data_IF_371615986767
#
_entry.id   IF_371615986767
#
_cell.length_a   1.000
_cell.length_b   1.000
_cell.length_c   1.000
_cell.angle_alpha   90.00
_cell.angle_beta   90.00
_cell.angle_gamma   90.00
#
_symmetry.space_group_name_H-M   'P 1'
#
loop_
_entity.id
_entity.type
_entity.pdbx_description
1 polymer ?
#
# COMPACT_ATOMS: atom_id res chain seq x y z
N UNK A 1 -45.97 30.40 14.23
CA UNK A 1 -45.47 29.74 13.40
C UNK A 1 -44.11 29.70 13.65
N UNK A 2 -43.38 28.73 13.77
CA UNK A 2 -41.81 28.63 13.46
C UNK A 2 -41.82 27.34 12.62
N UNK A 3 -40.53 28.16 11.65
CA UNK A 3 -40.17 26.88 10.76
C UNK A 3 -39.65 25.26 11.28
N UNK A 4 -39.45 24.42 10.75
CA UNK A 4 -38.92 22.89 11.10
C UNK A 4 -37.51 23.01 10.93
N UNK A 5 -37.04 22.92 11.88
CA UNK A 5 -35.32 22.67 11.73
C UNK A 5 -34.59 21.54 11.10
N UNK A 6 -34.31 21.67 9.96
CA UNK A 6 -34.11 20.92 8.80
C UNK A 6 -32.71 20.07 9.79
N UNK A 7 -32.90 18.46 9.66
CA UNK A 7 -32.24 16.99 10.24
C UNK A 7 -30.71 17.13 9.33
N UNK A 8 -30.08 17.76 9.97
CA UNK A 8 -28.87 17.57 9.52
C UNK A 8 -27.77 17.49 10.46
N UNK A 9 -28.33 17.06 12.16
CA UNK A 9 -27.40 16.84 13.15
C UNK A 9 -27.60 15.79 13.23
N UNK A 10 -26.53 14.84 12.46
CA UNK A 10 -25.24 13.88 13.46
C UNK A 10 -24.09 13.16 12.87
N UNK A 11 -23.41 14.02 12.46
CA UNK A 11 -22.09 13.38 12.35
C UNK A 11 -20.85 14.41 12.56
N UNK A 12 -20.74 14.43 14.71
CA UNK A 12 -20.04 14.66 14.97
C UNK A 12 -18.89 13.89 15.20
N UNK A 13 -17.75 14.51 14.02
CA UNK A 13 -16.37 14.26 14.35
C UNK A 13 -15.62 14.24 15.63
N UNK A 14 -14.91 13.26 16.25
CA UNK A 14 -14.48 13.39 17.56
C UNK A 14 -13.46 14.58 17.91
N UNK A 15 -13.21 15.97 17.05
CA UNK A 15 -12.68 17.11 17.29
C UNK A 15 -13.84 17.44 16.40
N UNK A 16 -14.05 19.37 16.68
CA UNK A 16 -14.98 20.53 16.02
C UNK A 16 -14.68 20.83 14.55
N UNK A 17 -13.74 20.07 13.42
CA UNK A 17 -13.19 20.42 12.08
C UNK A 17 -14.63 20.31 12.04
N UNK A 18 -14.33 21.28 10.42
CA UNK A 18 -15.59 21.21 9.54
C UNK A 18 -15.32 19.92 8.88
N UNK A 19 -16.37 19.67 8.29
CA UNK A 19 -16.46 18.82 7.44
C UNK A 19 -16.81 19.00 6.28
N UNK A 20 -15.78 18.84 5.16
CA UNK A 20 -16.24 18.71 3.79
C UNK A 20 -17.55 18.65 3.26
N UNK A 21 -17.59 19.00 2.02
CA UNK A 21 -18.83 18.87 1.07
C UNK A 21 -18.45 17.22 0.70
N UNK A 22 -19.64 16.34 0.45
CA UNK A 22 -20.02 14.73 0.09
C UNK A 22 -19.11 14.97 -0.88
N UNK A 23 -18.24 13.48 -1.45
CA UNK A 23 -18.13 13.85 -3.03
C UNK A 23 -18.79 12.61 -3.79
N UNK A 24 -19.45 13.08 -5.07
CA UNK A 24 -20.20 12.33 -5.54
C UNK A 24 -20.54 11.34 -6.22
N UNK A 25 -21.16 10.24 -6.32
CA UNK A 25 -20.54 9.19 -6.77
C UNK A 25 -19.42 8.37 -6.48
N UNK A 26 -18.82 8.59 -5.06
CA UNK A 26 -17.59 7.78 -4.68
C UNK A 26 -17.75 6.32 -4.36
N UNK A 27 -16.83 5.81 -4.73
CA UNK A 27 -17.18 4.27 -4.79
C UNK A 27 -15.19 3.68 -4.15
N UNK A 28 -15.77 2.87 -3.10
CA UNK A 28 -14.10 2.38 -2.68
C UNK A 28 -13.57 1.97 -4.08
N UNK A 29 -12.17 1.82 -3.88
CA UNK A 29 -11.08 1.44 -5.01
C UNK A 29 -10.76 -0.09 -4.64
N UNK A 30 -10.96 -0.72 -5.95
CA UNK A 30 -10.78 -2.41 -5.82
C UNK A 30 -9.45 -2.65 -5.10
N UNK A 31 -8.95 -3.58 -4.45
CA UNK A 31 -8.15 -4.03 -4.02
C UNK A 31 -7.02 -4.72 -4.82
N UNK A 32 -6.23 -4.01 -5.18
CA UNK A 32 -5.11 -5.24 -6.69
C UNK A 32 -5.13 -6.46 -6.17
N UNK A 33 -4.81 -7.00 -5.35
CA UNK A 33 -4.61 -8.44 -4.43
C UNK A 33 -5.64 -9.15 -4.74
N UNK A 34 -6.78 -8.65 -4.97
CA UNK A 34 -8.33 -9.30 -4.74
C UNK A 34 -8.39 -9.74 -6.51
N UNK A 35 -7.97 -9.48 -7.47
CA UNK A 35 -8.09 -9.25 -8.95
C UNK A 35 -6.81 -9.81 -9.67
N UNK A 36 -7.39 -11.19 -10.23
CA UNK A 36 -5.87 -11.40 -10.93
C UNK A 36 -5.44 -10.91 -11.87
N UNK A 37 -6.25 -10.06 -12.62
CA UNK A 37 -5.76 -8.88 -13.53
C UNK A 37 -4.67 -8.03 -12.88
N UNK A 38 -4.99 -7.94 -12.02
CA UNK A 38 -3.59 -7.14 -11.30
C UNK A 38 -2.61 -8.09 -11.14
N UNK A 39 -2.27 -9.37 -11.22
CA UNK A 39 -1.20 -10.05 -10.57
C UNK A 39 -0.33 -10.00 -11.28
N UNK A 40 -0.54 -9.90 -12.50
CA UNK A 40 0.80 -8.99 -13.42
C UNK A 40 0.53 -7.89 -14.46
N UNK A 41 1.08 -6.94 -14.30
CA UNK A 41 0.72 -6.17 -14.93
C UNK A 41 2.07 -5.61 -16.02
N UNK A 42 1.78 -5.68 -17.41
CA UNK A 42 2.62 -5.95 -18.71
C UNK A 42 2.68 -4.08 -18.71
N UNK A 43 3.94 -3.84 -19.02
CA UNK A 43 4.44 -2.59 -19.29
C UNK A 43 4.99 -2.99 -21.01
N UNK A 44 5.81 -2.00 -21.56
CA UNK A 44 6.77 -1.72 -22.94
C UNK A 44 7.91 -2.69 -22.42
N UNK A 45 8.69 -2.03 -21.60
CA UNK A 45 9.95 -2.59 -20.87
C UNK A 45 9.91 -3.49 -19.99
N UNK A 46 8.94 -3.87 -19.63
CA UNK A 46 8.81 -5.06 -18.19
C UNK A 46 7.85 -4.75 -17.74
N UNK A 47 7.37 -6.32 -16.88
CA UNK A 47 6.62 -6.58 -16.29
C UNK A 47 6.18 -6.07 -14.20
N UNK A 48 5.44 -5.99 -14.26
CA UNK A 48 4.95 -5.91 -12.41
C UNK A 48 4.79 -7.45 -11.91
N UNK A 49 5.16 -8.15 -11.12
CA UNK A 49 4.30 -9.10 -10.51
C UNK A 49 3.66 -8.84 -9.19
N UNK A 50 2.48 -9.10 -8.85
CA UNK A 50 2.38 -9.11 -7.37
C UNK A 50 3.19 -9.89 -6.34
N UNK A 51 3.66 -9.00 -5.37
CA UNK A 51 4.27 -9.72 -4.44
C UNK A 51 3.28 -10.11 -3.01
N UNK A 52 3.62 -11.82 -3.10
CA UNK A 52 2.46 -11.68 -2.11
C UNK A 52 2.98 -12.97 -0.83
N UNK A 53 2.53 -13.43 0.32
CA UNK A 53 3.32 -14.35 0.86
C UNK A 53 3.32 -15.81 0.35
N UNK A 54 3.25 -16.37 -0.93
CA UNK A 54 2.81 -17.36 -1.42
C UNK A 54 4.02 -16.95 -2.73
N UNK A 55 4.97 -16.03 -2.73
CA UNK A 55 6.00 -15.39 -3.78
C UNK A 55 7.51 -16.58 -3.50
N UNK A 56 7.49 -16.99 -4.43
CA UNK A 56 8.81 -18.23 -4.48
C UNK A 56 10.05 -17.66 -3.59
N UNK A 57 10.62 -18.28 -2.78
CA UNK A 57 11.59 -18.25 -1.80
C UNK A 57 13.03 -17.94 -3.11
N UNK A 58 12.79 -18.71 -4.14
CA UNK A 58 13.96 -17.99 -5.20
C UNK A 58 13.51 -16.72 -6.13
N UNK A 59 12.77 -15.98 -5.54
CA UNK A 59 12.48 -14.66 -5.63
C UNK A 59 12.69 -13.66 -4.78
N UNK A 60 12.58 -13.99 -3.28
CA UNK A 60 12.97 -13.53 -2.54
C UNK A 60 14.89 -13.43 -2.05
N UNK A 61 15.49 -14.37 -2.60
CA UNK A 61 16.85 -14.33 -2.43
C UNK A 61 17.34 -13.55 -3.80
N UNK A 62 16.63 -13.73 -4.92
CA UNK A 62 17.02 -12.96 -5.78
C UNK A 62 16.86 -11.24 -5.60
N UNK A 63 16.18 -10.97 -4.63
CA UNK A 63 15.89 -9.46 -4.17
C UNK A 63 17.00 -8.86 -3.66
N UNK A 64 17.01 -10.23 -2.23
CA UNK A 64 17.84 -9.99 -1.42
C UNK A 64 19.65 -9.59 -2.20
N UNK A 65 20.04 -10.84 -3.08
CA UNK A 65 21.08 -10.84 -3.85
C UNK A 65 21.28 -9.27 -4.66
N UNK A 66 20.37 -8.74 -5.43
CA UNK A 66 20.18 -7.49 -6.11
C UNK A 66 20.38 -6.28 -4.80
N UNK A 67 20.06 -6.45 -3.19
CA UNK A 67 20.29 -4.79 -2.81
C UNK A 67 21.19 -5.39 -2.18
N UNK A 68 21.97 -6.38 -1.86
CA UNK A 68 23.17 -6.57 -0.56
C UNK A 68 24.93 -5.98 -1.32
N UNK A 69 25.42 -5.69 -2.47
CA UNK A 69 26.46 -5.36 -2.93
C UNK A 69 26.26 -3.57 -2.62
N UNK A 70 25.24 -3.13 -2.60
CA UNK A 70 25.27 -2.14 -2.08
C UNK A 70 24.22 -1.51 -1.14
N UNK A 71 23.86 -2.46 0.14
CA UNK A 71 22.94 -1.99 0.91
C UNK A 71 22.72 -0.62 1.99
N UNK A 72 24.26 0.07 1.87
CA UNK A 72 24.38 0.87 2.44
C UNK A 72 23.84 2.28 1.68
N UNK A 73 24.12 2.37 1.03
CA UNK A 73 23.64 3.14 -0.23
C UNK A 73 22.07 3.25 -0.44
N UNK A 74 21.51 1.62 -0.58
CA UNK A 74 20.12 1.20 -0.89
C UNK A 74 19.25 1.85 0.24
N UNK A 75 19.69 1.88 1.57
CA UNK A 75 19.07 2.44 2.31
C UNK A 75 19.04 3.55 2.98
N UNK A 76 20.11 4.03 2.69
CA UNK A 76 20.15 5.51 3.51
C UNK A 76 19.02 6.30 3.75
N UNK A 77 17.74 6.38 3.06
CA UNK A 77 16.95 7.07 3.23
C UNK A 77 15.77 6.09 3.51
N UNK A 78 15.61 4.93 3.64
CA UNK A 78 14.73 4.29 4.30
C UNK A 78 14.84 4.40 5.70
N UNK A 79 13.54 4.14 6.01
CA UNK A 79 13.39 3.55 7.81
C UNK A 79 13.77 2.01 8.17
N UNK A 80 14.05 1.26 7.10
CA UNK A 80 14.46 -0.33 7.18
C UNK A 80 15.02 -0.27 6.66
N UNK A 81 16.54 -1.66 6.73
CA UNK A 81 16.92 -1.97 6.26
C UNK A 81 18.04 -1.43 7.20
N UNK A 82 19.76 -2.32 6.45
CA UNK A 82 20.12 -2.79 6.07
C UNK A 82 19.00 -4.12 6.22
N UNK A 83 19.33 -5.01 5.83
CA UNK A 83 19.14 -6.92 6.01
C UNK A 83 20.45 -7.42 6.21
N UNK A 84 21.09 -7.99 7.32
CA UNK A 84 22.29 -8.91 7.05
C UNK A 84 22.52 -10.09 6.55
N UNK A 85 21.04 -10.60 6.62
CA UNK A 85 20.51 -12.01 6.38
C UNK A 85 19.37 -12.16 5.25
N UNK A 86 19.04 -13.20 4.51
CA UNK A 86 17.81 -13.36 3.24
C UNK A 86 16.89 -14.02 4.57
N UNK A 87 17.00 -14.42 6.28
CA UNK A 87 16.03 -14.47 6.84
C UNK A 87 15.72 -13.31 7.50
N UNK A 88 16.13 -12.63 7.51
CA UNK A 88 15.58 -11.06 8.05
C UNK A 88 15.08 -10.47 7.08
N UNK A 89 15.41 -10.14 5.94
CA UNK A 89 14.98 -9.86 4.23
C UNK A 89 13.49 -10.68 4.85
N UNK A 90 13.69 -12.03 4.37
CA UNK A 90 12.49 -12.93 4.67
C UNK A 90 11.28 -12.51 5.49
N UNK A 91 11.53 -11.97 6.68
CA UNK A 91 11.06 -11.63 7.65
C UNK A 91 10.12 -10.25 8.14
N UNK A 92 11.05 -9.39 7.29
CA UNK A 92 10.10 -8.02 6.87
C UNK A 92 8.83 -7.97 5.69
N UNK A 93 9.18 -8.65 4.77
CA UNK A 93 8.48 -9.07 3.82
C UNK A 93 7.00 -9.67 4.02
#
# INVERSE_FOLDING_TARGET
MAQPISDNDTMKFKINQPVGDAVPNWTARVNPSTKPEYHILYGQYCRLELFTPTTSSSAIQQLYDAFKPTEQTHFTYLYYGPFETVDEFTQFL
#
